data_IF_234323051937
#
_entry.id   IF_234323051937
#
_cell.length_a   1.000
_cell.length_b   1.000
_cell.length_c   1.000
_cell.angle_alpha   90.00
_cell.angle_beta   90.00
_cell.angle_gamma   90.00
#
_symmetry.space_group_name_H-M   'P 1'
#
loop_
_entity.id
_entity.type
_entity.pdbx_description
1 polymer ?
#
# COMPACT_ATOMS: atom_id res chain seq x y z
N UNK A 1 -7.05 -2.12 25.86
CA UNK A 1 -7.25 -1.46 24.19
C UNK A 1 -6.05 -1.67 23.32
N UNK A 2 -6.44 -2.60 21.88
CA UNK A 2 -4.73 -2.57 21.52
C UNK A 2 -4.80 -1.45 20.27
N UNK A 3 -3.40 -0.98 20.19
CA UNK A 3 -2.78 -0.16 18.82
C UNK A 3 -1.99 -0.71 18.64
N UNK A 4 -2.19 -0.73 17.32
CA UNK A 4 -1.55 -0.62 16.35
C UNK A 4 -0.74 0.15 15.26
N UNK A 5 0.42 -0.29 15.59
CA UNK A 5 1.67 1.05 14.62
C UNK A 5 1.34 0.33 13.23
N UNK A 6 0.50 1.33 12.03
CA UNK A 6 1.29 1.35 10.87
C UNK A 6 1.60 2.43 10.08
N UNK A 7 2.56 1.98 9.38
CA UNK A 7 3.44 3.13 8.47
C UNK A 7 3.61 2.67 6.98
N UNK A 8 2.96 3.72 5.56
CA UNK A 8 2.81 3.38 4.71
C UNK A 8 4.59 3.48 4.17
N UNK A 9 5.09 2.42 3.93
CA UNK A 9 6.43 2.33 3.04
C UNK A 9 6.64 2.60 1.40
N UNK A 10 6.60 4.49 1.45
CA UNK A 10 6.29 4.42 -0.08
C UNK A 10 6.98 5.59 -0.66
N UNK A 11 7.28 6.17 -1.50
CA UNK A 11 8.45 7.47 -1.91
C UNK A 11 7.05 9.11 -1.65
N UNK A 12 7.38 9.58 -1.26
CA UNK A 12 6.65 10.76 -1.04
C UNK A 12 6.75 11.47 -2.84
N UNK A 13 4.99 11.94 -3.75
CA UNK A 13 4.68 12.12 -4.10
C UNK A 13 4.61 13.51 -4.71
N UNK A 14 5.49 14.32 -4.08
CA UNK A 14 5.19 15.79 -4.64
C UNK A 14 6.51 16.56 -5.32
N UNK A 15 6.57 17.50 -5.58
CA UNK A 15 7.38 18.12 -6.83
C UNK A 15 8.50 18.66 -5.65
N UNK A 16 9.78 18.38 -5.83
CA UNK A 16 10.13 17.24 -6.28
C UNK A 16 10.15 16.05 -5.69
N UNK A 17 9.54 14.76 -6.38
CA UNK A 17 9.91 13.66 -5.78
C UNK A 17 10.92 13.40 -4.88
N UNK A 18 10.09 12.43 -3.60
CA UNK A 18 11.23 11.92 -2.38
C UNK A 18 12.36 10.91 -3.26
N UNK A 19 13.30 10.99 -2.49
CA UNK A 19 14.02 9.68 -2.63
C UNK A 19 13.90 8.66 -2.05
N UNK A 20 14.20 7.63 -2.15
CA UNK A 20 14.22 6.34 -1.61
C UNK A 20 15.01 6.39 0.00
N UNK A 21 16.45 6.53 0.06
CA UNK A 21 17.24 7.13 1.72
C UNK A 21 16.12 7.91 2.33
N UNK A 22 15.79 9.32 1.76
CA UNK A 22 14.78 10.26 2.54
C UNK A 22 13.68 9.74 3.17
N UNK A 23 12.70 9.15 2.50
CA UNK A 23 11.17 8.73 2.77
C UNK A 23 11.32 7.08 3.18
N UNK A 24 11.85 6.57 2.97
CA UNK A 24 11.66 4.81 3.00
C UNK A 24 12.64 4.31 4.02
N UNK A 25 14.29 4.09 3.02
CA UNK A 25 15.52 3.26 3.87
C UNK A 25 15.98 3.89 5.01
N UNK A 26 16.13 5.50 5.29
CA UNK A 26 16.63 6.04 6.61
C UNK A 26 15.30 5.97 7.80
N UNK A 27 14.54 6.59 7.56
CA UNK A 27 13.17 6.24 8.31
C UNK A 27 12.72 5.20 9.06
N UNK A 28 12.44 4.05 8.11
CA UNK A 28 12.65 2.74 8.30
C UNK A 28 13.39 2.16 9.36
N UNK A 29 14.56 2.65 8.93
CA UNK A 29 15.81 2.26 10.27
C UNK A 29 16.13 2.68 11.44
N UNK A 30 15.06 4.14 11.53
CA UNK A 30 15.17 4.48 12.90
C UNK A 30 13.94 4.17 13.76
N UNK A 31 12.51 3.65 13.04
CA UNK A 31 11.95 2.78 13.50
C UNK A 31 12.31 1.59 14.32
N UNK A 32 13.36 1.05 13.11
CA UNK A 32 13.62 -0.35 13.36
C UNK A 32 14.24 -0.46 14.67
N UNK A 33 15.08 1.00 14.89
CA UNK A 33 15.96 0.83 16.51
C UNK A 33 14.94 1.03 17.61
N UNK A 34 13.85 1.85 17.32
CA UNK A 34 13.02 1.91 18.21
C UNK A 34 11.87 0.63 18.68
N UNK A 35 11.94 0.12 17.27
CA UNK A 35 11.55 -1.22 18.14
C UNK A 35 12.40 -2.44 18.65
N UNK A 36 13.33 -2.58 17.99
CA UNK A 36 14.18 -3.23 18.35
C UNK A 36 14.73 -3.25 20.44
N UNK A 37 14.58 -1.47 20.78
CA UNK A 37 14.58 -0.95 22.24
C UNK A 37 13.41 -1.63 22.88
N UNK A 38 12.25 -1.48 22.14
CA UNK A 38 10.76 -1.12 22.95
C UNK A 38 10.66 -3.11 22.95
N UNK A 39 10.85 -3.83 21.64
CA UNK A 39 10.15 -5.33 21.48
C UNK A 39 8.57 -5.20 21.12
N UNK A 40 8.44 -3.89 20.43
CA UNK A 40 7.11 -2.94 19.54
C UNK A 40 7.40 -4.12 18.27
N UNK A 41 6.16 -4.63 17.51
CA UNK A 41 6.08 -5.09 16.18
C UNK A 41 5.26 -4.16 15.87
N UNK A 42 5.33 -3.59 14.28
CA UNK A 42 4.77 -2.85 13.56
C UNK A 42 4.15 -3.44 12.10
N UNK A 43 3.44 -2.63 11.57
CA UNK A 43 3.00 -3.29 10.07
C UNK A 43 3.25 -2.03 9.12
N UNK A 44 3.95 -2.78 8.02
CA UNK A 44 4.58 -1.92 7.04
C UNK A 44 3.49 -1.98 5.84
N UNK A 45 2.86 -0.88 5.25
CA UNK A 45 2.27 -0.90 4.36
C UNK A 45 2.94 -0.87 2.69
N UNK A 46 3.84 -1.84 2.20
CA UNK A 46 4.43 -1.58 1.09
C UNK A 46 4.12 -1.28 -0.41
N UNK A 47 4.46 0.27 -0.74
CA UNK A 47 3.98 0.58 -1.97
C UNK A 47 4.55 -0.70 -2.94
N UNK A 48 3.90 -1.63 -3.41
CA UNK A 48 4.50 -2.87 -4.29
C UNK A 48 4.83 -2.30 -5.73
N UNK A 49 3.45 -1.66 -6.63
CA UNK A 49 3.84 -0.73 -7.64
C UNK A 49 5.30 -0.31 -7.62
N UNK A 50 6.04 1.08 -6.59
CA UNK A 50 6.90 1.12 -6.58
C UNK A 50 7.97 -0.21 -6.95
N UNK A 51 7.91 -1.22 -5.95
CA UNK A 51 8.93 -2.05 -5.89
C UNK A 51 9.05 -2.43 -7.22
N UNK A 52 7.53 -2.98 -7.98
CA UNK A 52 7.47 -3.95 -9.13
C UNK A 52 8.52 -2.90 -10.36
N UNK A 53 8.42 -1.25 -10.29
CA UNK A 53 9.16 -0.63 -11.42
C UNK A 53 10.58 -0.75 -10.83
N UNK A 54 11.22 -0.47 -10.09
CA UNK A 54 12.24 -1.03 -9.32
C UNK A 54 13.04 -1.98 -10.06
N UNK A 55 12.20 -3.39 -10.20
CA UNK A 55 12.46 -4.14 -10.78
C UNK A 55 12.52 -4.37 -11.65
N UNK A 56 11.50 -3.52 -12.73
CA UNK A 56 11.49 -3.74 -14.24
C UNK A 56 12.48 -2.89 -14.52
N UNK A 57 12.98 -1.36 -14.16
CA UNK A 57 14.15 -0.40 -14.57
C UNK A 57 15.14 -1.21 -14.33
N UNK A 58 15.38 -1.90 -13.38
CA UNK A 58 16.77 -2.62 -12.72
C UNK A 58 17.65 -3.03 -13.92
N UNK A 59 16.62 -3.70 -14.89
CA UNK A 59 17.49 -4.07 -15.99
C UNK A 59 18.22 -3.01 -16.95
N UNK A 60 18.22 -1.67 -16.74
CA UNK A 60 18.41 -0.71 -17.49
C UNK A 60 19.39 -0.15 -16.66
N UNK A 61 19.29 0.44 -15.78
CA UNK A 61 19.72 1.49 -14.92
C UNK A 61 20.61 0.60 -13.46
N UNK A 62 21.92 0.87 -13.43
CA UNK A 62 22.78 0.24 -12.30
C UNK A 62 22.38 0.72 -10.92
N UNK A 63 21.57 2.28 -11.21
CA UNK A 63 21.61 3.13 -9.98
C UNK A 63 20.06 2.43 -9.09
N UNK A 64 19.14 2.06 -10.18
CA UNK A 64 17.60 1.50 -10.15
C UNK A 64 17.72 0.32 -9.31
N UNK A 65 18.72 -0.55 -10.16
CA UNK A 65 19.22 -1.91 -9.17
C UNK A 65 19.40 -1.61 -7.85
N UNK A 66 20.48 -1.42 -7.52
CA UNK A 66 21.00 -0.59 -6.47
C UNK A 66 19.97 -0.40 -5.54
N UNK A 67 19.12 0.70 -5.64
CA UNK A 67 17.68 0.57 -5.04
C UNK A 67 16.87 -0.46 -4.81
N UNK A 68 16.87 -1.10 -5.54
CA UNK A 68 15.66 -2.21 -5.71
C UNK A 68 16.28 -3.53 -4.55
N UNK A 69 17.69 -3.67 -4.67
CA UNK A 69 18.39 -4.04 -3.40
C UNK A 69 18.39 -3.66 -2.37
N UNK A 70 18.63 -2.71 -2.10
CA UNK A 70 17.95 -1.79 -0.77
C UNK A 70 16.88 -1.89 -0.10
N UNK A 71 15.77 -1.68 -0.69
CA UNK A 71 14.37 -1.70 -0.36
C UNK A 71 14.04 -3.36 -0.41
N UNK A 72 14.43 -4.19 -1.21
CA UNK A 72 13.98 -5.38 -1.42
C UNK A 72 14.58 -6.53 0.26
N UNK A 73 16.17 -6.13 0.64
CA UNK A 73 16.83 -6.19 2.00
C UNK A 73 16.20 -5.61 3.14
N UNK A 74 15.66 -4.55 2.97
CA UNK A 74 14.98 -3.88 3.97
C UNK A 74 13.94 -4.44 4.62
N UNK A 75 13.10 -4.45 3.10
CA UNK A 75 11.85 -5.87 3.67
C UNK A 75 11.93 -6.97 4.43
N UNK A 76 13.07 -7.91 3.57
CA UNK A 76 13.43 -9.03 4.44
C UNK A 76 13.39 -8.83 5.82
N UNK A 77 14.27 -7.84 6.02
CA UNK A 77 15.00 -7.36 7.05
C UNK A 77 13.89 -7.29 8.73
N UNK A 78 12.98 -6.32 7.52
CA UNK A 78 11.41 -5.90 8.69
C UNK A 78 11.23 -7.40 9.00
N UNK A 79 10.94 -8.81 7.99
CA UNK A 79 10.08 -9.34 8.05
C UNK A 79 11.02 -10.51 9.16
N UNK A 80 12.52 -10.40 8.88
CA UNK A 80 13.32 -11.16 9.83
C UNK A 80 12.93 -10.70 11.33
N UNK A 81 12.89 -9.17 11.26
CA UNK A 81 12.78 -8.94 13.06
C UNK A 81 11.12 -9.34 13.83
N UNK A 82 10.89 -9.80 12.48
CA UNK A 82 9.04 -9.79 13.11
C UNK A 82 7.99 -9.03 13.09
N UNK A 83 8.34 -8.21 12.31
CA UNK A 83 7.70 -6.97 11.54
C UNK A 83 6.65 -7.51 10.42
N UNK A 84 5.36 -7.14 10.59
CA UNK A 84 4.44 -7.43 9.52
C UNK A 84 4.28 -6.17 8.32
N UNK A 85 4.41 -6.88 6.97
CA UNK A 85 4.83 -6.30 5.83
C UNK A 85 3.49 -6.62 4.61
N UNK A 86 2.70 -5.92 4.48
CA UNK A 86 1.43 -5.80 3.92
C UNK A 86 0.84 -4.82 2.79
N UNK A 87 0.21 -5.09 1.80
CA UNK A 87 -0.26 -4.35 0.38
C UNK A 87 -0.59 -3.38 0.57
N UNK A 88 0.18 -2.31 -0.17
CA UNK A 88 -0.01 -1.06 -0.70
C UNK A 88 -0.04 -1.00 -1.99
N UNK A 89 -1.19 -0.05 -2.74
CA UNK A 89 -1.25 -0.15 -3.84
C UNK A 89 -1.60 1.93 -4.66
N UNK A 90 -0.49 2.78 -4.77
CA UNK A 90 -0.18 3.62 -5.84
C UNK A 90 -0.78 2.97 -6.95
N UNK A 91 -1.87 2.78 -7.94
CA UNK A 91 -1.79 2.26 -9.09
C UNK A 91 -1.31 2.61 -10.23
N UNK A 92 -0.99 4.34 -10.06
CA UNK A 92 -0.50 5.23 -11.00
C UNK A 92 0.77 4.80 -11.45
N UNK A 93 1.61 3.87 -10.78
CA UNK A 93 3.02 3.04 -10.97
C UNK A 93 2.65 2.72 -12.25
N UNK A 94 1.39 2.58 -12.89
CA UNK A 94 1.28 1.29 -13.65
C UNK A 94 1.80 2.08 -14.72
N UNK A 95 1.93 3.75 -14.95
CA UNK A 95 1.18 4.87 -15.68
C UNK A 95 3.23 5.58 -15.73
N UNK A 96 3.91 4.99 -14.99
CA UNK A 96 5.22 6.23 -14.34
C UNK A 96 6.35 4.68 -15.25
N UNK A 97 7.28 6.01 -15.43
CA UNK A 97 8.35 5.78 -16.21
C UNK A 97 10.02 6.19 -14.93
N UNK A 98 11.03 5.94 -15.70
CA UNK A 98 12.08 5.70 -15.75
C UNK A 98 13.12 6.33 -16.17
N UNK A 99 14.22 7.66 -16.76
CA UNK A 99 14.53 8.47 -17.58
C UNK A 99 15.88 7.74 -17.64
N UNK A 100 16.20 7.21 -16.67
CA UNK A 100 18.04 6.93 -16.15
C UNK A 100 18.15 7.37 -14.87
N UNK A 101 18.01 8.40 -14.53
CA UNK A 101 18.46 9.74 -13.77
C UNK A 101 17.00 9.99 -12.22
N UNK A 102 15.82 9.99 -12.90
CA UNK A 102 14.83 10.30 -12.17
C UNK A 102 13.39 9.39 -12.18
N UNK A 103 12.72 9.45 -11.58
CA UNK A 103 11.46 8.94 -12.09
C UNK A 103 9.94 10.06 -12.90
N UNK A 104 9.63 9.91 -13.63
CA UNK A 104 8.54 10.31 -14.14
C UNK A 104 7.16 10.21 -14.11
N UNK A 105 6.63 11.08 -13.00
CA UNK A 105 5.37 10.58 -12.49
C UNK A 105 4.74 10.96 -13.19
N UNK A 106 3.36 9.99 -13.28
CA UNK A 106 2.04 10.17 -14.03
C UNK A 106 1.12 10.06 -13.29
N UNK A 107 0.05 10.58 -12.47
CA UNK A 107 -1.23 10.30 -11.62
C UNK A 107 -2.04 10.49 -12.10
N UNK A 108 -2.49 10.83 -13.27
CA UNK A 108 -3.72 10.57 -14.01
C UNK A 108 -4.79 9.67 -13.75
N UNK A 109 -4.33 8.65 -13.41
CA UNK A 109 -5.37 7.25 -13.34
C UNK A 109 -4.83 6.92 -11.65
N UNK A 110 -5.15 7.65 -10.62
CA UNK A 110 -4.41 7.74 -9.49
C UNK A 110 -5.19 6.56 -8.55
N UNK A 111 -6.69 6.35 -8.59
CA UNK A 111 -6.62 5.08 -7.85
C UNK A 111 -7.32 4.34 -8.37
N UNK A 112 -7.21 2.81 -8.06
CA UNK A 112 -7.74 1.38 -8.92
C UNK A 112 -8.88 1.61 -9.33
N UNK A 113 -9.94 2.58 -8.93
CA UNK A 113 -11.17 2.20 -9.73
C UNK A 113 -11.25 3.69 -10.87
N UNK A 114 -10.36 3.52 -11.41
CA UNK A 114 -9.54 4.57 -12.42
C UNK A 114 -9.11 3.27 -13.30
N UNK A 115 -9.17 2.11 -13.38
CA UNK A 115 -8.93 1.07 -14.18
C UNK A 115 -9.91 0.33 -14.66
N UNK A 116 -10.28 -0.33 -15.80
CA UNK A 116 -11.05 -1.64 -16.07
C UNK A 116 -10.52 -2.49 -15.50
N UNK A 117 -11.99 -3.66 -14.96
CA UNK A 117 -11.88 -4.80 -13.84
C UNK A 117 -11.11 -5.83 -14.12
N UNK A 118 -10.40 -6.15 -15.44
CA UNK A 118 -9.46 -6.99 -15.92
C UNK A 118 -7.86 -6.02 -15.39
N UNK A 119 -8.17 -4.79 -15.28
CA UNK A 119 -6.32 -4.53 -15.06
C UNK A 119 -6.63 -4.07 -13.80
N UNK A 120 -7.88 -4.01 -12.41
CA UNK A 120 -7.96 -3.82 -11.36
C UNK A 120 -7.35 -5.75 -10.65
N UNK A 121 -7.92 -6.15 -11.40
CA UNK A 121 -7.75 -7.69 -11.08
C UNK A 121 -5.92 -8.15 -11.18
N UNK A 122 -5.75 -7.87 -12.20
CA UNK A 122 -4.54 -8.03 -12.60
C UNK A 122 -3.08 -7.35 -11.62
N UNK A 123 -3.45 -6.07 -11.43
CA UNK A 123 -3.04 -5.22 -10.65
C UNK A 123 -2.49 -5.84 -9.65
N UNK A 124 -4.13 -5.93 -8.65
CA UNK A 124 -3.98 -6.44 -7.11
C UNK A 124 -3.61 -8.08 -7.34
N UNK A 125 -3.58 -9.06 -8.08
CA UNK A 125 -2.79 -10.21 -7.88
C UNK A 125 -1.81 -10.20 -8.62
N UNK A 126 -0.90 -9.57 -9.12
CA UNK A 126 0.32 -9.34 -9.61
C UNK A 126 1.32 -8.96 -8.44
N UNK A 127 0.69 -7.35 -7.55
CA UNK A 127 1.17 -6.62 -6.62
C UNK A 127 1.31 -7.47 -5.48
N UNK A 128 0.35 -8.17 -5.21
CA UNK A 128 0.12 -9.58 -4.10
C UNK A 128 1.58 -10.32 -4.20
N UNK A 129 1.59 -10.89 -5.33
CA UNK A 129 2.24 -11.81 -5.56
C UNK A 129 3.83 -11.48 -5.21
N UNK A 130 3.73 -10.09 -6.32
CA UNK A 130 5.18 -9.52 -5.79
C UNK A 130 5.75 -9.36 -4.40
N UNK A 131 5.20 -8.97 -3.56
CA UNK A 131 5.27 -8.76 -2.09
C UNK A 131 5.73 -10.29 -1.53
N UNK A 132 4.45 -10.92 -1.81
CA UNK A 132 4.86 -12.19 -1.12
C UNK A 132 6.27 -12.91 -1.40
N UNK A 133 6.19 -12.64 -2.39
CA UNK A 133 7.65 -13.66 -3.31
C UNK A 133 9.21 -12.50 -2.48
N UNK A 134 8.81 -11.41 -2.48
CA UNK A 134 10.21 -10.70 -1.21
C UNK A 134 10.08 -11.26 -0.05
N UNK A 135 8.51 -10.96 0.48
CA UNK A 135 8.76 -11.45 2.11
C UNK A 135 8.79 -12.84 2.42
N UNK A 136 8.47 -13.97 1.46
CA UNK A 136 7.98 -15.13 1.82
C UNK A 136 6.78 -15.49 3.13
N UNK A 137 5.63 -14.59 2.74
CA UNK A 137 4.98 -14.35 3.78
C UNK A 137 3.31 -14.25 3.07
N UNK A 138 2.27 -14.51 4.27
CA UNK A 138 1.17 -13.97 3.46
C UNK A 138 0.54 -13.02 3.58
N UNK A 139 -0.03 -12.53 2.90
CA UNK A 139 -0.03 -10.86 2.36
C UNK A 139 -1.29 -10.95 1.96
N UNK A 140 -2.12 -10.41 2.86
CA UNK A 140 -3.86 -10.48 2.50
C UNK A 140 -4.51 -9.27 3.86
N UNK A 141 -3.82 -8.34 3.57
CA UNK A 141 -4.30 -7.45 4.31
C UNK A 141 -3.59 -6.12 3.42
N UNK A 142 -4.59 -4.89 3.12
CA UNK A 142 -4.46 -3.94 2.29
C UNK A 142 -4.56 -2.52 2.61
N UNK A 143 -3.95 -1.37 2.03
CA UNK A 143 -4.10 -0.51 2.32
C UNK A 143 -4.27 0.48 0.57
N UNK A 144 -5.22 1.42 0.32
CA UNK A 144 -4.68 2.27 -0.50
C UNK A 144 -4.36 3.32 -0.22
N UNK A 145 -3.08 3.75 -1.65
CA UNK A 145 -2.85 5.26 -1.96
C UNK A 145 -3.77 5.81 -2.13
N UNK A 146 -3.16 6.93 -0.93
CA UNK A 146 -3.95 8.34 -0.92
C UNK A 146 -5.00 8.00 -0.01
N UNK A 147 -5.62 6.84 0.60
CA UNK A 147 -7.11 6.51 0.99
C UNK A 147 -7.89 6.09 0.03
N UNK A 148 -7.67 6.05 -1.37
CA UNK A 148 -8.30 5.87 -2.31
C UNK A 148 -8.72 5.00 -2.70
N UNK A 149 -9.85 4.32 -1.55
CA UNK A 149 -10.57 2.93 -1.49
C UNK A 149 -11.94 2.82 -2.20
N UNK A 150 -12.42 3.57 -2.30
CA UNK A 150 -13.80 4.08 -2.50
C UNK A 150 -13.52 4.17 -4.39
N UNK A 151 -15.12 3.48 -5.09
CA UNK A 151 -15.90 2.50 -4.78
C UNK A 151 -15.65 1.31 -4.43
N UNK A 152 -15.49 0.87 -2.99
CA UNK A 152 -15.10 -0.53 -3.27
C UNK A 152 -16.10 -1.65 -4.10
N UNK A 153 -17.30 -1.32 -4.32
CA UNK A 153 -17.98 -2.55 -4.67
C UNK A 153 -17.03 -3.33 -6.51
N UNK A 154 -16.37 -2.05 -7.28
CA UNK A 154 -15.17 -2.14 -8.28
C UNK A 154 -14.36 -3.11 -7.86
N UNK A 155 -13.60 -2.82 -6.44
CA UNK A 155 -12.72 -3.96 -6.07
C UNK A 155 -12.33 -5.37 -5.41
N UNK A 156 -14.11 -4.97 -5.27
CA UNK A 156 -14.50 -6.58 -4.01
C UNK A 156 -14.28 -7.56 -4.96
N UNK A 157 -14.21 -8.00 -6.07
CA UNK A 157 -13.73 -9.31 -6.89
C UNK A 157 -12.84 -9.97 -6.57
N UNK A 158 -12.15 -8.93 -7.13
CA UNK A 158 -10.14 -8.62 -7.22
C UNK A 158 -9.56 -8.81 -6.13
N UNK A 159 -10.28 -8.63 -5.05
CA UNK A 159 -9.81 -8.73 -3.44
C UNK A 159 -10.23 -10.08 -2.75
N UNK A 160 -11.23 -10.78 -3.24
CA UNK A 160 -11.81 -12.06 -2.88
C UNK A 160 -10.95 -13.00 -3.28
N UNK A 161 -11.04 -12.76 -5.00
CA UNK A 161 -9.70 -13.64 -5.54
C UNK A 161 -8.26 -13.54 -5.05
N UNK A 162 -7.36 -12.91 -4.70
CA UNK A 162 -6.47 -12.56 -3.79
C UNK A 162 -6.46 -12.98 -2.59
N UNK A 163 -7.53 -13.09 -1.72
CA UNK A 163 -8.11 -13.81 -0.08
C UNK A 163 -7.54 -12.55 0.65
N UNK A 164 -7.66 -11.22 0.01
CA UNK A 164 -7.35 -9.78 0.69
C UNK A 164 -8.80 -10.03 1.93
N UNK A 165 -8.89 -9.68 2.85
CA UNK A 165 -9.78 -10.11 4.04
C UNK A 165 -9.92 -8.59 5.09
N UNK A 166 -8.71 -8.24 4.79
CA UNK A 166 -8.37 -6.59 5.93
C UNK A 166 -7.99 -5.94 4.96
N UNK A 167 -8.86 -4.42 5.09
CA UNK A 167 -8.41 -3.18 4.57
C UNK A 167 -8.22 -2.02 5.88
N UNK A 168 -7.52 -1.26 5.47
CA UNK A 168 -6.77 -0.21 6.86
C UNK A 168 -6.68 0.96 5.67
N UNK A 169 -7.55 1.55 4.91
CA UNK A 169 -7.73 2.72 4.10
C UNK A 169 -8.69 3.97 5.19
N UNK A 170 -9.40 3.82 5.61
CA UNK A 170 -10.26 4.82 5.90
C UNK A 170 -9.97 4.95 7.31
N UNK A 171 -9.86 6.88 7.58
CA UNK A 171 -10.01 7.43 8.29
C UNK A 171 -11.45 7.82 9.20
N UNK A 172 -12.11 8.15 10.10
CA UNK A 172 -13.51 8.06 9.97
C UNK A 172 -13.56 9.83 10.07
N UNK A 173 -14.75 10.12 9.10
CA UNK A 173 -14.81 11.84 9.05
C UNK A 173 -14.08 12.07 8.19
N UNK A 174 -12.97 11.87 7.81
CA UNK A 174 -12.46 12.61 6.51
C UNK A 174 -12.80 12.12 4.89
N UNK A 175 -12.46 13.43 4.24
CA UNK A 175 -13.17 13.92 2.55
C UNK A 175 -12.18 14.72 1.89
N UNK A 176 -11.83 14.32 0.91
CA UNK A 176 -11.65 14.77 -0.34
C UNK A 176 -12.30 14.80 -1.67
N UNK A 177 -12.15 15.86 -2.26
CA UNK A 177 -13.02 15.75 -3.26
C UNK A 177 -12.04 16.60 -4.56
N UNK A 178 -11.35 16.75 -4.53
CA UNK A 178 -10.49 16.99 -5.64
C UNK A 178 -9.78 16.30 -6.56
N UNK A 179 -10.35 16.36 -7.63
CA UNK A 179 -9.89 15.61 -9.24
C UNK A 179 -9.62 14.24 -8.92
N UNK A 180 -8.73 13.63 -9.14
CA UNK A 180 -8.62 12.07 -9.31
C UNK A 180 -8.67 11.69 -7.71
N UNK A 181 -7.88 12.34 -6.83
CA UNK A 181 -7.75 12.10 -5.56
C UNK A 181 -9.18 12.90 -4.87
N UNK A 182 -10.07 11.70 -4.74
CA UNK A 182 -11.26 11.65 -3.96
C UNK A 182 -11.51 10.42 -2.94
N UNK A 183 -12.39 10.64 -1.90
CA UNK A 183 -12.59 10.14 -0.94
C UNK A 183 -13.63 10.88 0.24
N UNK A 184 -14.58 9.89 0.46
CA UNK A 184 -15.51 10.56 1.67
C UNK A 184 -16.21 9.13 2.86
N UNK A 185 -15.36 9.30 3.71
CA UNK A 185 -15.29 8.91 4.78
C UNK A 185 -16.52 9.19 5.89
N UNK A 186 -17.25 10.30 6.03
CA UNK A 186 -18.37 10.89 6.41
C UNK A 186 -19.26 10.03 7.18
N UNK A 187 -19.54 9.21 6.90
CA UNK A 187 -20.55 8.07 7.19
C UNK A 187 -20.03 7.35 7.82
N UNK A 188 -19.38 6.88 8.19
CA UNK A 188 -18.17 5.67 8.65
C UNK A 188 -19.04 5.57 9.48
N UNK A 189 -18.71 3.99 10.33
CA UNK A 189 -19.37 3.67 11.88
C UNK A 189 -18.18 4.33 12.76
N UNK A 190 -18.59 4.96 13.78
CA UNK A 190 -17.85 4.88 15.04
C UNK A 190 -17.07 3.66 15.73
N UNK A 191 -16.90 3.04 15.30
CA UNK A 191 -15.93 1.84 15.46
C UNK A 191 -14.57 1.54 15.49
N UNK A 192 -13.81 0.70 16.26
CA UNK A 192 -12.10 0.63 16.03
C UNK A 192 -12.15 -0.51 15.05
N UNK A 193 -13.32 -1.33 14.39
CA UNK A 193 -13.20 -1.97 13.47
C UNK A 193 -14.73 -2.03 13.12
N UNK A 194 -15.25 -3.04 11.78
CA UNK A 194 -16.25 -3.61 11.57
C UNK A 194 -16.10 -4.12 9.88
N UNK A 195 -16.97 -5.44 10.23
CA UNK A 195 -17.42 -5.70 8.62
C UNK A 195 -17.90 -5.29 7.70
N UNK A 196 -17.34 -5.40 6.62
CA UNK A 196 -18.04 -4.62 5.37
C UNK A 196 -18.15 -5.65 4.47
N UNK A 197 -18.75 -5.45 2.91
CA UNK A 197 -18.81 -6.36 2.20
C UNK A 197 -18.86 -5.65 0.84
N UNK A 198 -19.41 -3.90 0.70
CA UNK A 198 -19.60 -3.78 -0.80
C UNK A 198 -19.15 -2.30 -0.90
N UNK A 199 -19.61 -1.73 0.58
CA UNK A 199 -19.02 -0.33 0.92
C UNK A 199 -17.86 -0.30 2.15
N UNK A 200 -16.93 0.31 2.11
CA UNK A 200 -16.48 0.34 3.63
C UNK A 200 -17.32 1.05 4.84
N UNK A 201 -17.75 2.27 4.09
CA UNK A 201 -18.84 2.94 5.40
C UNK A 201 -19.62 2.36 5.91
N UNK A 202 -20.10 1.25 5.23
CA UNK A 202 -21.36 0.52 6.27
C UNK A 202 -21.16 -0.92 6.57
N UNK A 203 -21.35 -0.79 8.00
CA UNK A 203 -21.37 -1.60 8.76
C UNK A 203 -22.02 -2.99 8.28
N UNK A 204 -22.03 -4.07 7.76
CA UNK A 204 -22.69 -5.54 7.60
C UNK A 204 -22.23 -6.72 8.48
N UNK A 205 -22.65 -7.17 9.59
CA UNK A 205 -22.05 -8.05 10.48
C UNK A 205 -21.71 -9.32 10.15
N UNK A 206 -22.42 -9.96 8.35
CA UNK A 206 -21.99 -10.72 7.64
C UNK A 206 -20.96 -10.55 6.21
N UNK A 207 -20.34 -9.41 6.43
CA UNK A 207 -19.07 -8.96 5.65
C UNK A 207 -18.21 -9.82 5.82
N UNK A 208 -17.36 -9.95 4.47
CA UNK A 208 -16.14 -10.68 3.97
C UNK A 208 -15.13 -10.27 4.49
N UNK A 209 -14.98 -8.92 4.11
CA UNK A 209 -13.82 -8.02 5.13
C UNK A 209 -14.16 -7.19 5.88
N UNK A 210 -12.96 -6.98 6.61
CA UNK A 210 -12.61 -6.61 8.24
C UNK A 210 -11.83 -4.97 7.30
N UNK A 211 -12.52 -3.64 8.31
CA UNK A 211 -12.10 -2.43 7.81
C UNK A 211 -11.41 -2.17 9.96
N UNK A 212 -10.24 -2.03 9.61
CA UNK A 212 -9.47 -0.95 10.64
C UNK A 212 -9.12 -0.32 10.53
N UNK A 213 -9.59 0.86 10.93
CA UNK A 213 -9.93 2.99 10.08
C UNK A 213 -8.16 2.91 10.83
N UNK A 214 -7.98 4.21 10.44
CA UNK A 214 -6.73 4.59 10.67
C UNK A 214 -6.87 5.85 12.06
#
# INVERSE_FOLDING_TARGET
>A
MDIFLTYDYELYFGNPTGTAEKCILHPTDQLRKIASNTGIKMVFFIDTGYLKKLHEFSQNYNSVKEEYNQITNQIKTLVAEGHDCQLHIHPHWEDCSHDGSKWIMNTSRYKLSDFSDDEIEKIVLEYQKILQNVTQKNVNIYRAGGWCIQPFSRLKKSFEKAGLVIDSSVFPGGKNTDGNYNYDFTSTPAKSNWKFNSDVCIKEPGGNFTEYPI
#
